data_IF_778962663996
#
_entry.id   IF_778962663996
#
_cell.length_a   1.000
_cell.length_b   1.000
_cell.length_c   1.000
_cell.angle_alpha   90.00
_cell.angle_beta   90.00
_cell.angle_gamma   90.00
#
_symmetry.space_group_name_H-M   'P 1'
#
loop_
_entity.id
_entity.type
_entity.pdbx_description
1 polymer ?
#
# COMPACT_ATOMS: atom_id res chain seq x y z
N UNK A 1 -5.08 11.40 10.48
CA UNK A 1 -6.44 10.79 10.00
C UNK A 1 -6.02 10.08 8.86
N UNK A 2 -5.87 8.87 8.73
CA UNK A 2 -5.82 7.48 7.67
C UNK A 2 -6.26 8.56 6.35
N UNK A 3 -5.27 9.00 5.33
CA UNK A 3 -5.71 8.97 4.17
C UNK A 3 -6.39 7.85 3.19
N UNK A 4 -8.00 7.25 3.42
CA UNK A 4 -8.33 6.22 2.86
C UNK A 4 -9.02 6.35 1.49
N UNK A 5 -8.34 5.79 0.44
CA UNK A 5 -8.45 6.13 -0.77
C UNK A 5 -10.03 5.56 -1.35
N UNK A 6 -10.64 5.80 -1.35
CA UNK A 6 -12.06 5.21 -1.72
C UNK A 6 -12.48 5.56 -3.70
N UNK A 7 -12.83 4.76 -3.93
CA UNK A 7 -13.01 4.52 -5.76
C UNK A 7 -14.43 4.23 -5.60
N UNK A 8 -15.31 4.70 -6.26
CA UNK A 8 -16.40 4.27 -6.40
C UNK A 8 -16.99 4.36 -8.28
N UNK A 9 -17.29 3.17 -8.29
CA UNK A 9 -17.46 2.69 -10.01
C UNK A 9 -19.11 2.77 -9.96
N UNK A 10 -19.43 2.91 -10.82
CA UNK A 10 -20.93 2.84 -11.49
C UNK A 10 -21.30 2.26 -12.51
N UNK A 11 -21.60 0.98 -12.32
CA UNK A 11 -21.89 -0.49 -13.10
C UNK A 11 -23.26 0.29 -13.84
N UNK A 12 -23.71 0.59 -15.39
CA UNK A 12 -24.59 0.71 -15.98
C UNK A 12 -24.76 -0.38 -16.62
N UNK A 13 -26.46 -0.78 -16.66
CA UNK A 13 -26.78 -2.19 -17.72
C UNK A 13 -27.80 -1.42 -18.45
N UNK A 14 -27.56 -1.25 -19.85
CA UNK A 14 -28.39 -0.61 -20.53
C UNK A 14 -29.31 -1.96 -21.91
N UNK A 15 -30.70 -1.97 -21.91
CA UNK A 15 -31.47 -2.43 -22.36
C UNK A 15 -31.93 -2.02 -23.81
N UNK A 16 -31.83 -1.68 -24.46
CA UNK A 16 -32.54 -1.26 -25.93
C UNK A 16 -33.59 -2.46 -26.72
N UNK A 17 -34.54 -2.52 -26.66
CA UNK A 17 -36.06 -2.99 -27.76
C UNK A 17 -36.88 -2.03 -28.46
N UNK A 18 -36.99 -2.13 -29.54
CA UNK A 18 -38.41 -1.95 -30.20
C UNK A 18 -38.20 -0.21 -29.94
N UNK A 19 -37.03 0.42 -29.76
CA UNK A 19 -36.90 1.69 -29.39
C UNK A 19 -37.67 2.51 -27.97
N UNK A 20 -37.21 1.14 -26.77
CA UNK A 20 -37.82 1.48 -25.80
C UNK A 20 -35.94 1.50 -24.79
N UNK A 21 -35.66 2.28 -24.50
CA UNK A 21 -34.33 2.23 -23.49
C UNK A 21 -34.66 2.39 -22.24
N UNK A 22 -34.20 1.02 -21.31
CA UNK A 22 -34.56 0.53 -20.08
C UNK A 22 -32.90 0.90 -19.85
N UNK A 23 -32.48 1.03 -18.23
CA UNK A 23 -31.41 0.81 -17.88
C UNK A 23 -31.44 0.31 -16.25
N UNK A 24 -30.15 -0.13 -16.02
CA UNK A 24 -30.29 -0.58 -14.36
C UNK A 24 -29.12 0.09 -13.66
N UNK A 25 -28.89 0.27 -12.66
CA UNK A 25 -27.36 0.77 -12.35
C UNK A 25 -27.07 -0.05 -11.04
N UNK A 26 -25.95 -0.21 -10.44
CA UNK A 26 -25.29 -0.82 -9.05
C UNK A 26 -23.93 0.07 -9.23
N UNK A 27 -23.76 0.28 -8.01
CA UNK A 27 -22.58 1.65 -6.93
C UNK A 27 -21.73 0.55 -6.18
N UNK A 28 -20.55 0.41 -6.51
CA UNK A 28 -19.61 -0.88 -6.45
C UNK A 28 -18.73 0.72 -5.71
N UNK A 29 -18.63 0.40 -4.05
CA UNK A 29 -17.68 1.39 -3.22
C UNK A 29 -16.31 0.10 -3.24
N UNK A 30 -15.00 0.87 -3.68
CA UNK A 30 -13.72 0.02 -3.19
C UNK A 30 -12.96 0.74 -2.16
N UNK A 31 -12.95 0.60 -1.37
CA UNK A 31 -11.95 0.88 -0.16
C UNK A 31 -10.57 0.85 0.45
N UNK A 32 -9.46 1.42 -0.14
CA UNK A 32 -8.48 0.59 -0.24
C UNK A 32 -8.18 1.49 1.09
N UNK A 33 -7.33 0.60 2.00
CA UNK A 33 -6.68 0.68 3.50
C UNK A 33 -5.31 0.34 2.96
N UNK A 34 -4.60 2.08 3.08
CA UNK A 34 -2.99 2.02 2.97
C UNK A 34 -2.82 1.32 4.23
N UNK A 35 -1.54 0.94 4.12
CA UNK A 35 -0.63 -0.01 5.69
C UNK A 35 -0.75 1.27 6.48
N UNK A 36 -1.58 1.24 7.41
CA UNK A 36 -1.16 2.70 8.76
C UNK A 36 -0.15 2.67 9.55
N UNK A 37 0.61 1.30 9.71
CA UNK A 37 1.71 0.83 10.64
C UNK A 37 2.91 0.20 9.62
N UNK A 38 3.28 1.01 8.38
CA UNK A 38 4.71 0.49 7.75
C UNK A 38 5.36 0.38 8.98
N UNK A 39 7.10 -0.29 8.62
CA UNK A 39 7.69 -0.88 8.66
C UNK A 39 8.56 0.53 9.45
N UNK A 40 8.63 0.40 10.36
CA UNK A 40 9.10 1.39 11.60
C UNK A 40 10.64 1.15 12.18
N UNK A 41 11.96 2.04 11.70
CA UNK A 41 13.44 0.95 11.45
C UNK A 41 13.41 1.57 13.39
N UNK A 42 14.09 0.62 14.05
CA UNK A 42 14.48 0.81 15.30
C UNK A 42 15.10 1.81 15.92
N UNK A 43 16.31 1.95 14.94
CA UNK A 43 16.81 3.29 15.21
C UNK A 43 16.67 4.68 13.92
N UNK A 44 16.91 6.00 14.18
CA UNK A 44 16.45 6.64 13.50
C UNK A 44 17.71 7.23 13.10
N UNK A 45 19.26 6.90 13.03
CA UNK A 45 20.44 6.87 12.55
C UNK A 45 20.98 5.59 13.18
N UNK A 46 21.58 5.18 11.66
CA UNK A 46 22.27 3.88 11.69
C UNK A 46 24.08 3.97 11.48
N UNK A 47 25.00 4.40 12.12
CA UNK A 47 26.18 4.72 11.97
C UNK A 47 26.87 3.68 11.74
N UNK A 48 27.85 3.55 11.08
CA UNK A 48 28.63 2.29 10.76
C UNK A 48 30.04 2.87 10.37
N UNK A 49 31.25 2.44 10.44
CA UNK A 49 32.70 3.23 10.02
C UNK A 49 33.35 1.72 9.56
N UNK A 50 34.17 1.84 8.60
CA UNK A 50 34.58 0.90 7.15
C UNK A 50 35.91 1.45 7.31
N UNK A 51 37.21 0.60 7.28
CA UNK A 51 38.78 0.96 7.14
C UNK A 51 38.90 0.67 5.45
N UNK A 52 39.59 1.50 5.16
CA UNK A 52 40.04 1.51 3.78
C UNK A 52 40.71 0.28 3.54
N UNK A 53 41.62 -0.43 4.61
CA UNK A 53 42.06 -1.48 4.65
C UNK A 53 41.51 -2.79 4.68
N UNK A 54 40.28 -2.55 4.87
CA UNK A 54 39.24 -4.11 4.92
C UNK A 54 39.00 -4.67 3.42
N UNK A 55 39.45 -6.20 3.81
CA UNK A 55 38.88 -6.62 2.51
C UNK A 55 37.67 -7.26 1.81
N UNK A 56 37.22 -7.13 1.02
CA UNK A 56 36.21 -7.22 0.17
C UNK A 56 35.46 -8.95 0.20
N UNK A 57 34.06 -9.41 0.48
CA UNK A 57 33.56 -7.87 1.01
C UNK A 57 32.72 -7.59 2.26
N UNK A 58 32.99 -6.97 2.42
CA UNK A 58 32.67 -6.24 4.05
C UNK A 58 30.68 -5.46 4.17
N UNK A 59 30.67 -6.13 5.47
CA UNK A 59 29.25 -5.77 5.99
C UNK A 59 29.22 -4.48 6.70
N UNK A 60 28.67 -3.40 6.08
CA UNK A 60 28.95 -2.23 7.27
C UNK A 60 28.11 -2.32 8.32
N UNK A 61 26.94 -2.74 7.83
CA UNK A 61 25.79 -3.09 9.36
C UNK A 61 24.56 -3.88 8.52
N UNK A 62 23.86 -3.83 10.02
CA UNK A 62 22.45 -5.03 10.01
C UNK A 62 21.37 -3.65 10.57
N UNK A 63 20.59 -3.67 9.66
CA UNK A 63 19.42 -2.27 10.23
C UNK A 63 17.99 -3.25 10.37
N UNK A 64 17.70 -2.96 11.67
CA UNK A 64 16.15 -3.64 12.20
C UNK A 64 14.98 -2.47 11.79
N UNK A 65 13.82 -3.11 11.02
CA UNK A 65 12.82 -2.70 10.95
C UNK A 65 11.36 -3.38 11.20
N UNK A 66 10.71 -2.88 12.34
CA UNK A 66 9.28 -3.64 13.08
C UNK A 66 8.18 -2.66 12.20
N UNK A 67 7.46 -4.19 11.75
CA UNK A 67 5.80 -3.58 11.30
C UNK A 67 5.05 -4.47 12.29
N UNK A 68 3.72 -3.24 12.66
CA UNK A 68 3.17 -3.66 13.66
C UNK A 68 1.58 -4.17 12.98
N UNK A 69 1.60 -4.42 11.69
CA UNK A 69 0.38 -5.39 11.78
C UNK A 69 0.56 -6.74 11.81
N UNK A 70 -0.03 -6.78 13.13
CA UNK A 70 -0.46 -8.44 13.17
C UNK A 70 -0.61 -9.22 12.14
N UNK A 71 -0.12 -10.46 11.84
CA UNK A 71 -0.08 -11.08 10.84
C UNK A 71 -1.83 -11.37 11.32
N UNK A 72 -2.52 -11.53 10.42
CA UNK A 72 -4.10 -12.42 10.16
C UNK A 72 -3.98 -12.89 9.31
#
# INVERSE_FOLDING_TARGET
MPLHLSLKIVAIATRTELQITQTASATVTINILRNQKPPVFTQDVYEATISEKDIQPVIATTVLATDRDGVR
#
